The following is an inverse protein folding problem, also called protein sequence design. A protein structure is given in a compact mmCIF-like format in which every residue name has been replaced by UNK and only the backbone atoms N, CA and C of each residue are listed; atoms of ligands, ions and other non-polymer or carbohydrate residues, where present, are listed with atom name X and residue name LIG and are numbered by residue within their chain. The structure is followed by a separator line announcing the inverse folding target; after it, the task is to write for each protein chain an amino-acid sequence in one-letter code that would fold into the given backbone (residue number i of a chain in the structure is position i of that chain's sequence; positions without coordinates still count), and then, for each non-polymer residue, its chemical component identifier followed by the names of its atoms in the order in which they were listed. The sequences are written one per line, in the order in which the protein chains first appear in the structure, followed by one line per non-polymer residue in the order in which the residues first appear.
data_IF_993426112375
#
_entry.id   IF_993426112375
#
_cell.length_a   1.000
_cell.length_b   1.000
_cell.length_c   1.000
_cell.angle_alpha   90.00
_cell.angle_beta   90.00
_cell.angle_gamma   90.00
#
_symmetry.space_group_name_H-M   'P 1'
#
loop_
_entity.id
_entity.type
_entity.pdbx_description
1 polymer ?
#
# COMPACT_ATOMS: atom_id res chain seq x y z
N UNK A 1 -8.72 -57.31 56.84
CA UNK A 1 -9.00 -56.68 55.60
C UNK A 1 -10.47 -55.97 55.34
N UNK A 2 -9.50 -54.17 55.68
CA UNK A 2 -10.80 -53.08 55.25
C UNK A 2 -10.66 -52.53 53.95
N UNK A 3 -11.40 -52.47 52.79
CA UNK A 3 -11.39 -51.70 51.56
C UNK A 3 -12.08 -50.67 51.75
N UNK A 4 -11.24 -49.54 51.53
CA UNK A 4 -11.33 -48.53 51.13
C UNK A 4 -12.20 -47.79 49.79
N UNK A 5 -13.37 -47.32 49.62
CA UNK A 5 -13.84 -47.05 48.26
C UNK A 5 -13.72 -45.74 48.64
N UNK A 6 -12.88 -44.84 48.08
CA UNK A 6 -12.86 -43.39 47.58
C UNK A 6 -13.57 -43.26 46.57
N UNK A 7 -14.62 -41.99 46.99
CA UNK A 7 -15.53 -41.89 46.03
C UNK A 7 -15.12 -40.44 45.49
N UNK A 8 -14.42 -39.84 43.96
CA UNK A 8 -14.16 -39.03 43.49
C UNK A 8 -15.40 -38.24 42.79
N UNK A 9 -15.54 -37.46 43.43
CA UNK A 9 -16.47 -35.99 43.38
C UNK A 9 -15.79 -35.54 41.61
N UNK A 10 -16.56 -35.47 41.01
CA UNK A 10 -15.94 -34.45 39.25
C UNK A 10 -16.74 -33.52 39.68
N UNK A 11 -16.60 -32.14 39.71
CA UNK A 11 -16.94 -30.64 39.97
C UNK A 11 -16.65 -30.48 38.26
N UNK A 12 -17.67 -30.28 37.41
CA UNK A 12 -18.19 -29.75 35.53
C UNK A 12 -17.89 -28.42 36.18
N UNK A 13 -16.93 -27.79 35.93
CA UNK A 13 -16.32 -26.51 35.84
C UNK A 13 -17.02 -25.64 34.67
N UNK A 14 -17.90 -24.98 34.74
CA UNK A 14 -19.03 -24.72 33.69
C UNK A 14 -17.86 -23.07 33.02
N UNK A 15 -16.99 -23.41 32.07
CA UNK A 15 -16.10 -22.38 31.62
C UNK A 15 -17.51 -21.54 30.76
N UNK A 16 -17.24 -20.56 31.28
CA UNK A 16 -18.09 -19.01 30.41
C UNK A 16 -17.50 -18.55 29.49
N UNK A 17 -17.19 -18.90 28.17
CA UNK A 17 -17.21 -18.15 26.81
C UNK A 17 -17.49 -16.84 26.75
N UNK A 18 -16.55 -15.88 27.02
CA UNK A 18 -17.07 -14.44 26.90
C UNK A 18 -17.81 -14.17 25.03
N UNK A 19 -18.51 -13.72 25.33
CA UNK A 19 -19.65 -13.61 24.37
C UNK A 19 -18.73 -12.33 23.35
N UNK A 20 -18.57 -13.30 22.17
CA UNK A 20 -17.90 -12.52 21.27
C UNK A 20 -18.67 -11.51 20.73
N UNK A 21 -19.06 -10.18 20.95
CA UNK A 21 -19.66 -9.09 20.45
C UNK A 21 -19.54 -8.86 18.95
N UNK A 22 -20.19 -9.38 18.00
CA UNK A 22 -19.73 -9.03 16.71
C UNK A 22 -19.94 -7.53 16.50
N UNK A 23 -18.54 -6.89 16.43
CA UNK A 23 -18.14 -6.03 16.04
C UNK A 23 -18.95 -5.69 15.03
N UNK A 24 -19.78 -4.36 14.52
CA UNK A 24 -20.71 -3.91 13.40
C UNK A 24 -19.20 -3.75 12.45
N UNK A 25 -18.99 -4.62 11.69
CA UNK A 25 -18.35 -3.77 10.64
C UNK A 25 -18.76 -2.93 9.74
N UNK A 26 -18.67 -1.37 10.35
CA UNK A 26 -18.64 -0.44 9.55
C UNK A 26 -18.42 -0.66 8.50
N UNK A 27 -19.17 -1.09 7.36
CA UNK A 27 -18.28 -1.28 5.82
C UNK A 27 -17.53 0.22 5.91
N UNK A 28 -16.50 -0.24 5.34
CA UNK A 28 -15.77 1.29 4.91
C UNK A 28 -16.60 1.98 3.63
N UNK A 29 -16.49 3.49 4.10
CA UNK A 29 -17.51 3.63 3.30
C UNK A 29 -16.56 4.02 2.18
N UNK A 30 -16.73 3.83 0.61
CA UNK A 30 -15.62 3.68 -0.55
C UNK A 30 -15.65 5.19 -1.22
N UNK A 31 -14.64 5.92 -0.32
CA UNK A 31 -14.38 7.03 -0.59
C UNK A 31 -14.05 7.05 -1.96
N UNK A 32 -15.00 8.27 -2.75
CA UNK A 32 -14.88 8.29 -4.30
C UNK A 32 -13.59 8.90 -4.24
N UNK A 33 -12.50 8.68 -5.03
CA UNK A 33 -11.44 9.55 -5.45
C UNK A 33 -11.89 10.57 -6.64
N UNK A 34 -11.55 11.95 -6.66
CA UNK A 34 -11.57 12.22 -7.85
C UNK A 34 -10.94 12.32 -8.17
N UNK A 35 -10.31 12.84 -9.53
CA UNK A 35 -9.91 12.92 -10.79
C UNK A 35 -8.27 13.53 -10.46
N UNK A 36 -8.51 14.45 -9.63
CA UNK A 36 -6.69 14.28 -9.30
C UNK A 36 -6.59 14.10 -7.77
N UNK A 37 -7.26 13.13 -7.38
CA UNK A 37 -7.00 11.97 -6.31
C UNK A 37 -6.58 10.77 -7.45
N UNK A 38 -7.24 10.43 -7.90
CA UNK A 38 -6.65 9.09 -8.66
C UNK A 38 -5.61 9.48 -9.84
N UNK A 39 -5.31 10.85 -10.21
CA UNK A 39 -3.35 11.20 -10.66
C UNK A 39 -2.57 11.38 -9.57
N UNK A 40 -2.63 11.57 -8.48
CA UNK A 40 -1.83 12.02 -7.29
C UNK A 40 -1.38 10.17 -7.17
N UNK A 41 -2.47 9.49 -6.31
CA UNK A 41 -2.39 8.33 -6.33
C UNK A 41 -1.49 7.14 -7.59
N UNK A 42 -1.80 7.34 -8.71
CA UNK A 42 -0.89 6.82 -9.46
C UNK A 42 0.76 6.79 -9.55
N UNK A 43 0.54 8.12 -9.55
CA UNK A 43 2.13 9.10 -9.33
C UNK A 43 2.95 8.78 -8.20
N UNK A 44 2.46 8.45 -7.06
CA UNK A 44 2.62 7.93 -5.88
C UNK A 44 2.87 6.31 -5.72
N UNK A 45 2.17 5.79 -6.26
CA UNK A 45 2.27 4.16 -6.46
C UNK A 45 3.87 4.23 -7.73
N UNK A 46 3.59 4.98 -8.49
CA UNK A 46 4.80 4.75 -9.51
C UNK A 46 6.19 5.10 -8.41
N UNK A 47 6.20 6.25 -8.03
CA UNK A 47 7.59 6.78 -7.27
C UNK A 47 7.77 5.41 -5.91
N UNK A 48 6.47 5.15 -5.56
CA UNK A 48 7.13 3.69 -4.75
C UNK A 48 7.59 3.13 -4.66
N UNK A 49 6.58 2.02 -6.23
CA UNK A 49 7.17 0.87 -6.64
C UNK A 49 9.15 1.01 -6.96
N UNK A 50 9.61 2.31 -7.92
CA UNK A 50 10.58 2.67 -8.20
C UNK A 50 11.58 2.81 -6.67
N UNK A 51 11.05 3.24 -5.54
CA UNK A 51 11.60 3.19 -4.35
C UNK A 51 12.43 1.79 -4.03
N UNK A 52 10.97 1.26 -3.55
CA UNK A 52 11.42 -0.12 -3.60
C UNK A 52 12.39 -1.29 -4.46
N UNK A 53 12.13 -1.11 -5.72
CA UNK A 53 12.93 -1.52 -6.72
C UNK A 53 14.51 -1.07 -6.67
N UNK A 54 15.04 0.27 -6.43
CA UNK A 54 16.03 0.99 -6.46
C UNK A 54 16.26 0.64 -5.22
N UNK A 55 15.74 0.51 -4.05
CA UNK A 55 16.58 -0.49 -2.92
C UNK A 55 16.86 -1.66 -2.80
N UNK A 56 16.10 -2.75 -3.53
CA UNK A 56 16.44 -3.77 -3.92
C UNK A 56 17.72 -3.89 -4.57
N UNK A 57 17.88 -3.51 -5.78
CA UNK A 57 18.45 -2.84 -6.87
C UNK A 57 19.76 -2.24 -6.03
N UNK A 58 19.77 -1.87 -4.96
CA UNK A 58 21.01 -1.20 -4.70
C UNK A 58 21.43 0.05 -5.75
N UNK A 59 20.78 0.63 -6.48
CA UNK A 59 21.18 2.06 -7.32
C UNK A 59 20.58 3.28 -6.68
N UNK A 60 21.25 4.37 -7.62
CA UNK A 60 20.67 5.33 -7.34
C UNK A 60 19.38 6.22 -7.59
N UNK A 61 18.70 5.16 -8.99
CA UNK A 61 18.02 5.88 -9.58
C UNK A 61 16.39 6.59 -8.90
N UNK A 62 15.83 6.29 -7.87
CA UNK A 62 14.88 6.47 -6.96
C UNK A 62 15.36 8.17 -6.13
N UNK A 63 16.89 8.07 -6.07
CA UNK A 63 16.88 9.36 -5.55
C UNK A 63 17.27 10.26 -6.50
N UNK A 64 18.12 9.93 -7.23
CA UNK A 64 18.15 10.89 -8.70
C UNK A 64 16.53 11.44 -9.29
N UNK A 65 15.54 10.10 -9.36
CA UNK A 65 14.05 10.79 -9.87
C UNK A 65 13.84 11.85 -8.59
N UNK A 66 14.14 11.52 -7.48
CA UNK A 66 12.89 12.57 -6.43
C UNK A 66 13.43 13.84 -6.49
N UNK A 67 14.95 13.80 -6.58
CA UNK A 67 15.82 15.31 -6.98
C UNK A 67 15.44 16.02 -7.82
N UNK A 68 14.80 15.29 -9.18
CA UNK A 68 14.62 15.83 -10.18
C UNK A 68 13.43 16.50 -10.31
N UNK A 69 12.08 15.65 -9.99
CA UNK A 69 10.55 15.54 -9.54
C UNK A 69 10.56 16.10 -8.56
N UNK A 70 11.29 17.17 -7.68
CA UNK A 70 10.75 17.27 -6.13
C UNK A 70 9.37 18.29 -6.31
N UNK A 71 9.37 19.12 -7.29
CA UNK A 71 7.89 19.54 -7.30
C UNK A 71 6.32 19.12 -7.44
N UNK A 72 6.33 18.00 -8.40
CA UNK A 72 5.51 17.48 -8.95
C UNK A 72 5.04 16.22 -7.82
N UNK A 73 5.87 15.96 -7.14
CA UNK A 73 6.00 14.61 -6.35
C UNK A 73 5.08 15.77 -5.04
N UNK A 74 5.61 16.49 -4.36
CA UNK A 74 5.47 17.58 -3.59
C UNK A 74 3.88 17.74 -3.41
N UNK A 75 3.81 18.34 -4.65
CA UNK A 75 1.90 18.31 -5.46
C UNK A 75 1.07 16.83 -5.10
N UNK A 76 1.37 15.87 -5.48
CA UNK A 76 0.94 14.40 -5.39
C UNK A 76 0.70 14.60 -4.08
N UNK A 77 1.89 14.31 -3.28
CA UNK A 77 1.98 14.09 -1.71
C UNK A 77 0.32 15.03 -1.01
N UNK A 78 0.10 16.10 -1.14
CA UNK A 78 -0.25 17.05 -0.77
C UNK A 78 -1.76 16.39 -0.85
N UNK A 79 -1.99 16.68 -2.54
CA UNK A 79 -2.94 16.42 -2.65
C UNK A 79 -3.48 14.61 -2.38
N UNK A 80 -2.70 14.08 -2.10
CA UNK A 80 -3.23 12.55 -1.04
C UNK A 80 -3.38 12.95 0.48
N UNK A 81 -2.78 13.72 1.07
CA UNK A 81 -2.76 13.83 2.03
C UNK A 81 -3.89 14.63 2.29
N UNK A 82 -4.99 15.39 1.58
CA UNK A 82 -6.14 15.95 1.73
C UNK A 82 -7.16 15.39 1.72
N UNK A 83 -6.62 14.06 0.27
CA UNK A 83 -7.87 12.93 0.11
C UNK A 83 -7.96 12.05 1.61
N UNK A 84 -6.99 11.74 1.83
CA UNK A 84 -6.79 11.02 2.94
C UNK A 84 -7.40 11.83 4.90
N UNK A 85 -7.36 13.06 4.31
CA UNK A 85 -7.85 14.11 5.44
C UNK A 85 -6.70 13.91 6.93
N UNK A 86 -5.57 13.50 6.29
CA UNK A 86 -4.38 14.46 6.95
C UNK A 86 -3.16 12.94 6.76
N UNK A 87 -1.80 14.02 7.29
CA UNK A 87 -0.76 13.02 7.27
C UNK A 87 -0.88 11.55 7.92
N UNK A 88 -1.25 11.44 8.83
CA UNK A 88 -1.18 9.71 9.33
C UNK A 88 -1.79 9.16 8.35
N UNK A 89 -3.20 9.01 7.76
CA UNK A 89 -3.84 8.14 7.19
C UNK A 89 -2.65 8.23 5.87
N UNK A 90 -2.48 9.09 4.90
CA UNK A 90 -1.59 8.89 3.90
C UNK A 90 -0.46 8.16 4.07
N UNK A 91 0.05 8.68 5.40
CA UNK A 91 1.37 7.86 5.65
C UNK A 91 1.18 6.21 6.01
N UNK A 92 0.20 5.85 6.59
CA UNK A 92 0.28 4.34 6.47
C UNK A 92 -0.54 3.93 5.70
N UNK A 93 -1.35 4.22 4.77
CA UNK A 93 -1.61 3.93 2.84
C UNK A 93 -0.20 4.19 2.21
N UNK A 94 0.36 4.83 2.50
CA UNK A 94 1.75 4.23 1.83
C UNK A 94 2.84 3.69 2.24
N UNK A 95 3.19 3.28 3.51
CA UNK A 95 3.36 2.29 3.95
C UNK A 95 2.89 1.21 3.88
N UNK A 96 2.11 0.97 3.72
CA UNK A 96 0.91 -0.26 3.22
C UNK A 96 1.01 -0.53 1.55
N UNK A 97 1.30 0.38 0.47
CA UNK A 97 1.89 0.22 -0.62
C UNK A 97 3.12 -0.09 -0.73
N UNK A 98 3.89 0.38 -0.49
CA UNK A 98 5.39 -0.01 -0.48
C UNK A 98 5.72 -1.77 0.12
N UNK A 99 4.83 -1.84 1.36
CA UNK A 99 5.02 -3.26 1.45
C UNK A 99 4.35 -4.05 0.61
N UNK A 100 3.31 -3.78 0.08
CA UNK A 100 2.70 -4.78 -1.05
C UNK A 100 3.38 -4.71 -2.36
N UNK A 101 4.37 -3.60 -2.63
CA UNK A 101 5.68 -3.63 -3.52
C UNK A 101 6.28 -5.18 -3.14
N UNK A 102 7.16 -4.73 -2.13
CA UNK A 102 7.97 -5.50 -1.61
C UNK A 102 7.42 -7.32 -1.37
N UNK A 103 5.84 -7.52 -1.30
CA UNK A 103 5.60 -8.71 -1.23
C UNK A 103 5.17 -9.29 -2.07
N UNK A 104 5.02 -8.45 -3.17
CA UNK A 104 5.06 -8.92 -4.74
C UNK A 104 6.44 -9.90 -4.80
N UNK A 105 7.65 -9.13 -4.66
CA UNK A 105 8.89 -9.77 -5.12
C UNK A 105 9.53 -10.37 -4.07
N UNK A 106 9.18 -10.89 -3.22
CA UNK A 106 9.48 -11.48 -2.14
C UNK A 106 9.95 -12.89 -2.45
N UNK A 107 10.91 -13.91 -2.43
CA UNK A 107 11.28 -14.76 -2.43
C UNK A 107 12.09 -14.77 -3.87
N UNK A 108 12.16 -13.79 -4.68
CA UNK A 108 12.75 -13.57 -5.83
C UNK A 108 14.48 -13.62 -5.52
N UNK A 109 15.50 -13.46 -6.12
CA UNK A 109 16.60 -13.34 -6.22
C UNK A 109 16.50 -11.95 -6.50
N UNK A 110 17.48 -11.27 -6.09
CA UNK A 110 17.48 -9.33 -6.46
C UNK A 110 17.93 -9.30 -7.84
N UNK A 111 18.75 -9.98 -8.23
CA UNK A 111 19.12 -10.33 -9.81
C UNK A 111 18.14 -10.34 -10.98
N UNK A 112 16.92 -11.08 -10.56
CA UNK A 112 15.85 -11.14 -11.09
C UNK A 112 14.81 -10.18 -10.98
N UNK A 113 14.72 -9.49 -9.58
CA UNK A 113 13.93 -8.54 -9.62
C UNK A 113 14.28 -7.21 -10.44
N UNK A 114 15.73 -7.36 -10.56
CA UNK A 114 16.62 -6.09 -11.23
C UNK A 114 15.99 -6.23 -12.92
N UNK A 115 16.55 -7.30 -13.41
CA UNK A 115 16.26 -7.79 -14.49
C UNK A 115 14.35 -7.65 -15.15
N UNK A 116 13.44 -7.93 -14.32
CA UNK A 116 12.21 -7.93 -14.51
C UNK A 116 11.56 -5.94 -14.77
N UNK A 117 12.16 -5.85 -13.62
CA UNK A 117 11.73 -4.52 -13.17
C UNK A 117 12.07 -3.76 -14.53
N UNK A 118 13.44 -3.55 -15.48
CA UNK A 118 14.70 -2.83 -15.67
C UNK A 118 13.78 -1.52 -16.98
N UNK A 119 12.82 -2.12 -16.97
CA UNK A 119 11.95 -0.70 -18.02
C UNK A 119 11.24 0.25 -16.87
N UNK A 120 10.35 -0.47 -15.81
CA UNK A 120 10.16 0.72 -14.99
C UNK A 120 11.31 1.77 -14.51
N UNK A 121 12.66 1.52 -14.22
CA UNK A 121 13.67 1.85 -13.61
C UNK A 121 14.13 2.93 -15.05
N UNK A 122 13.90 2.17 -16.37
CA UNK A 122 14.54 3.43 -17.66
C UNK A 122 13.69 4.44 -17.36
N UNK A 123 11.84 3.84 -17.41
CA UNK A 123 11.14 5.02 -17.39
C UNK A 123 11.27 6.03 -16.38
N UNK A 124 11.90 5.52 -15.05
CA UNK A 124 12.34 6.52 -13.82
C UNK A 124 13.48 7.73 -14.24
N UNK A 125 14.44 6.83 -15.02
CA UNK A 125 15.42 7.81 -15.11
C UNK A 125 15.45 8.82 -16.61
N UNK A 126 14.10 8.62 -16.96
CA UNK A 126 13.82 9.58 -18.34
C UNK A 126 13.01 10.37 -17.89
N UNK A 127 12.04 10.33 -17.21
CA UNK A 127 10.77 11.25 -16.80
C UNK A 127 11.50 12.64 -16.11
N UNK A 128 11.55 13.68 -16.86
CA UNK A 128 11.74 14.94 -16.10
C UNK A 128 10.01 15.37 -15.54
N UNK A 129 10.03 16.59 -14.56
CA UNK A 129 8.78 17.00 -14.13
C UNK A 129 7.60 17.01 -15.14
N UNK A 130 7.88 17.34 -16.38
CA UNK A 130 6.50 17.77 -17.38
C UNK A 130 6.16 15.67 -17.64
N UNK A 131 7.16 15.55 -17.98
CA UNK A 131 7.01 13.75 -18.10
C UNK A 131 6.23 12.80 -17.33
N UNK A 132 6.71 13.44 -16.18
CA UNK A 132 6.20 12.55 -15.09
C UNK A 132 5.20 12.70 -14.68
N UNK A 133 4.45 14.14 -14.92
CA UNK A 133 2.87 14.59 -15.10
C UNK A 133 2.24 14.20 -15.94
N UNK A 134 2.34 13.90 -17.03
CA UNK A 134 2.18 13.40 -17.97
C UNK A 134 1.60 11.38 -17.83
N UNK A 135 2.85 11.00 -17.04
CA UNK A 135 2.83 9.71 -16.90
C UNK A 135 1.59 9.45 -16.20
N UNK A 136 1.74 10.00 -14.69
CA UNK A 136 0.48 10.21 -14.63
C UNK A 136 -0.65 10.43 -14.28
N UNK A 137 -1.08 11.18 -15.30
CA UNK A 137 -2.45 11.73 -15.88
C UNK A 137 -2.53 10.69 -17.07
N UNK A 138 -2.12 10.18 -17.61
CA UNK A 138 -1.56 8.55 -18.73
C UNK A 138 -2.59 7.55 -17.69
N UNK A 139 -1.67 7.22 -16.76
CA UNK A 139 -1.87 6.02 -15.80
C UNK A 139 -3.78 6.39 -15.03
N UNK A 140 -3.85 7.63 -14.61
CA UNK A 140 -5.00 7.80 -14.00
C UNK A 140 -6.59 7.76 -15.66
N UNK A 141 -5.96 8.06 -15.99
CA UNK A 141 -6.94 7.78 -17.51
C UNK A 141 -7.76 6.25 -17.38
N UNK A 142 -6.38 5.59 -17.29
CA UNK A 142 -6.57 3.88 -17.42
C UNK A 142 -7.24 3.28 -15.97
N UNK A 143 -7.02 3.98 -15.32
CA UNK A 143 -7.51 3.27 -13.59
C UNK A 143 -9.11 4.06 -13.66
N UNK A 144 -9.43 4.70 -14.00
CA UNK A 144 -10.86 5.35 -14.34
C UNK A 144 -11.74 4.76 -14.89
N UNK A 145 -11.15 3.67 -15.96
CA UNK A 145 -12.09 2.53 -16.12
C UNK A 145 -12.47 1.43 -15.29
N UNK A 146 -11.75 1.46 -14.25
CA UNK A 146 -11.78 0.45 -12.88
C UNK A 146 -12.54 0.89 -11.86
N UNK A 147 -12.36 2.14 -11.58
CA UNK A 147 -13.03 2.49 -10.29
C UNK A 147 -14.16 4.21 -10.76
N UNK A 148 -15.26 4.18 -11.68
CA UNK A 148 -15.92 5.14 -11.70
C UNK A 148 -16.68 5.22 -10.28
N UNK A 149 -16.73 6.11 -9.65
CA UNK A 149 -17.88 6.72 -8.96
C UNK A 149 -18.46 6.90 -9.80
N UNK A 150 -20.10 6.50 -9.97
CA UNK A 150 -21.15 6.79 -10.67
C UNK A 150 -21.68 7.86 -10.56
N UNK A 151 -21.72 8.80 -11.09
CA UNK A 151 -22.96 9.88 -11.71
C UNK A 151 -24.29 10.08 -11.06
#
# INVERSE_FOLDING_TARGET
MKRWVVIAALGAAMVQQPGWTAEKSRAAKVECYSQSAIEAEQAIRFLTDVMVVSSTCQDTIYAEFRLRNQEPIRAYQKAMITHFHGNKAFDTWNTSLANQYAAKRAGLPSAQICQETAELMKTAQTLDPAGFRSYAQTQARAAVQTASCGK
#
